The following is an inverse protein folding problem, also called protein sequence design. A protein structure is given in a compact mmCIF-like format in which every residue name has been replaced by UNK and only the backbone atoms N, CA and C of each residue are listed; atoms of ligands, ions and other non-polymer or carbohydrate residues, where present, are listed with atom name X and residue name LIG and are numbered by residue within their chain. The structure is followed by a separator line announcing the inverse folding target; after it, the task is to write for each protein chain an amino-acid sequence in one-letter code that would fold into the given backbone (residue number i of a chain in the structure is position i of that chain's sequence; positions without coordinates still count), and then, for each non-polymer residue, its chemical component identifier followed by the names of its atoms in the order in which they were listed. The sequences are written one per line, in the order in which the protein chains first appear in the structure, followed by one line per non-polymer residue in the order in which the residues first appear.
data_IF_645695796539
#
_entry.id   IF_645695796539
#
_cell.length_a   1.000
_cell.length_b   1.000
_cell.length_c   1.000
_cell.angle_alpha   90.00
_cell.angle_beta   90.00
_cell.angle_gamma   90.00
#
_symmetry.space_group_name_H-M   'P 1'
#
loop_
_entity.id
_entity.type
_entity.pdbx_description
1 polymer ?
#
# COMPACT_ATOMS: atom_id res chain seq x y z
N UNK A 1 -6.07 -36.11 7.00
CA UNK A 1 -5.64 -35.11 7.77
C UNK A 1 -6.59 -33.68 6.75
N UNK A 2 -7.35 -32.95 7.12
CA UNK A 2 -8.10 -32.05 6.20
C UNK A 2 -7.51 -30.70 6.61
N UNK A 3 -6.44 -30.64 5.94
CA UNK A 3 -5.49 -29.24 6.26
C UNK A 3 -6.49 -27.50 6.04
N UNK A 4 -6.73 -27.20 7.11
CA UNK A 4 -7.66 -25.83 7.64
C UNK A 4 -6.78 -24.83 6.86
N UNK A 5 -7.42 -24.49 5.77
CA UNK A 5 -7.29 -23.18 4.83
C UNK A 5 -7.06 -21.97 5.54
N UNK A 6 -5.77 -21.94 5.26
CA UNK A 6 -5.39 -20.25 6.36
C UNK A 6 -5.37 -19.29 4.84
N UNK A 7 -6.39 -18.22 5.13
CA UNK A 7 -5.84 -17.54 3.92
C UNK A 7 -4.69 -16.47 4.32
N UNK A 8 -3.87 -16.44 2.95
CA UNK A 8 -2.75 -15.85 2.97
C UNK A 8 -2.65 -14.40 3.82
N UNK A 9 -1.37 -13.98 4.33
CA UNK A 9 -1.55 -12.92 5.02
C UNK A 9 -1.13 -11.88 4.26
N UNK A 10 -2.26 -10.72 5.08
CA UNK A 10 -1.95 -9.56 4.33
C UNK A 10 -0.27 -9.20 4.27
N UNK A 11 0.27 -8.33 2.87
CA UNK A 11 1.69 -7.44 3.34
C UNK A 11 1.60 -6.29 3.96
N UNK A 12 2.70 -6.85 4.69
CA UNK A 12 3.24 -5.85 5.63
C UNK A 12 3.30 -4.45 4.86
N UNK A 13 3.29 -3.16 5.64
CA UNK A 13 3.16 -2.00 4.63
C UNK A 13 4.90 -1.24 5.61
N UNK A 14 5.64 -1.07 4.68
CA UNK A 14 7.64 -0.62 4.58
C UNK A 14 7.04 0.98 4.81
N UNK A 15 8.33 1.39 5.40
CA UNK A 15 8.67 2.70 6.05
C UNK A 15 8.13 3.77 5.06
N UNK A 16 8.61 3.71 4.01
CA UNK A 16 8.41 4.55 2.47
C UNK A 16 6.63 4.71 2.22
N UNK A 17 6.17 3.41 2.69
CA UNK A 17 4.43 3.35 2.04
C UNK A 17 3.58 4.11 3.16
N UNK A 18 4.17 3.82 4.45
CA UNK A 18 3.65 3.81 5.62
C UNK A 18 3.17 5.73 5.35
N UNK A 19 4.35 6.14 5.41
CA UNK A 19 4.66 7.80 4.74
C UNK A 19 3.90 8.23 3.75
N UNK A 20 3.70 7.59 1.99
CA UNK A 20 3.15 7.61 1.56
C UNK A 20 1.55 7.67 1.77
N UNK A 21 1.21 6.90 2.67
CA UNK A 21 -0.28 7.01 2.99
C UNK A 21 -0.85 8.20 3.67
N UNK A 22 0.38 8.69 4.36
CA UNK A 22 0.24 10.23 5.24
C UNK A 22 -0.08 10.96 4.18
N UNK A 23 0.62 11.01 3.13
CA UNK A 23 0.22 12.32 1.76
C UNK A 23 -1.36 11.91 1.60
N UNK A 24 -2.03 10.70 1.18
CA UNK A 24 -3.02 10.35 0.56
C UNK A 24 -3.92 11.46 1.51
N UNK A 25 -5.16 12.07 0.31
CA UNK A 25 -6.29 12.74 0.66
C UNK A 25 -7.21 11.27 1.86
N UNK A 26 -8.47 12.10 2.13
CA UNK A 26 -9.28 10.78 2.89
C UNK A 26 -10.26 9.85 1.84
N UNK A 27 -10.33 10.16 0.69
CA UNK A 27 -11.17 9.38 -0.60
C UNK A 27 -9.69 8.26 -1.02
N UNK A 28 -8.62 8.70 -0.77
CA UNK A 28 -7.26 7.70 -1.29
C UNK A 28 -7.38 7.09 -0.74
N UNK A 29 -7.31 7.57 0.64
CA UNK A 29 -6.91 6.57 2.04
C UNK A 29 -8.23 5.86 1.99
N UNK A 30 -9.25 6.04 1.78
CA UNK A 30 -10.94 5.04 1.98
C UNK A 30 -10.65 4.11 0.45
N UNK A 31 -10.11 4.26 -0.64
CA UNK A 31 -9.82 3.44 -1.52
C UNK A 31 -8.40 2.80 -1.18
N UNK A 32 -7.51 2.83 -0.85
CA UNK A 32 -6.73 2.12 -0.22
C UNK A 32 -6.71 1.32 0.97
N UNK A 33 -7.92 1.29 2.21
CA UNK A 33 -8.48 0.50 2.70
C UNK A 33 -9.76 -0.54 2.10
N UNK A 34 -10.23 0.13 0.64
CA UNK A 34 -11.23 -0.86 0.29
C UNK A 34 -10.18 -2.07 -0.48
N UNK A 35 -9.60 -1.41 -1.61
CA UNK A 35 -8.17 -2.37 -1.85
C UNK A 35 -7.55 -3.37 -0.84
N UNK A 36 -7.00 -3.27 0.78
CA UNK A 36 -6.72 -3.93 1.02
C UNK A 36 -8.16 -4.86 1.57
N UNK A 37 -8.87 -4.84 1.94
CA UNK A 37 -10.07 -5.50 2.28
C UNK A 37 -10.67 -6.45 0.88
N UNK A 38 -10.40 -6.13 -0.24
CA UNK A 38 -10.96 -6.80 -1.54
C UNK A 38 -9.87 -7.33 -1.89
N UNK A 39 -8.68 -7.40 -1.75
CA UNK A 39 -7.26 -7.98 -2.77
C UNK A 39 -6.49 -8.30 -1.42
N UNK A 40 -6.67 -8.11 -0.64
CA UNK A 40 -5.73 -8.67 0.71
C UNK A 40 -4.17 -9.05 0.26
N UNK A 41 -4.12 -9.96 -0.01
CA UNK A 41 -2.17 -10.30 -0.06
C UNK A 41 -2.02 -9.91 -1.72
N UNK A 42 -3.01 -9.70 -2.22
CA UNK A 42 -2.81 -9.23 -3.82
C UNK A 42 -2.73 -7.71 -4.10
N UNK A 43 -2.75 -6.75 -3.23
CA UNK A 43 -2.41 -5.64 -3.12
C UNK A 43 -1.01 -4.81 -2.49
N UNK A 44 -0.72 -4.08 -3.66
CA UNK A 44 0.88 -3.35 -3.08
C UNK A 44 0.71 -2.07 -4.04
N UNK A 45 0.62 -1.53 -2.44
CA UNK A 45 0.96 0.12 -2.86
C UNK A 45 2.07 0.63 -3.52
N UNK A 46 3.09 0.14 -3.11
CA UNK A 46 4.21 0.87 -3.67
C UNK A 46 4.77 0.06 -4.92
N UNK A 47 3.47 -0.47 -5.96
CA UNK A 47 3.20 -0.63 -7.33
C UNK A 47 2.66 0.50 -8.19
N UNK A 48 1.84 1.16 -7.42
CA UNK A 48 1.30 2.59 -7.98
C UNK A 48 1.87 3.38 -8.26
N UNK A 49 1.70 3.78 -9.57
CA UNK A 49 2.08 5.08 -10.15
C UNK A 49 1.99 6.29 -9.31
N UNK A 50 0.99 6.67 -8.26
CA UNK A 50 0.50 7.33 -7.14
C UNK A 50 2.29 7.50 -6.20
N UNK A 51 2.40 5.90 -5.87
CA UNK A 51 3.48 5.82 -4.81
C UNK A 51 5.07 6.53 -5.42
N UNK A 52 5.11 5.86 -6.78
CA UNK A 52 6.14 5.94 -7.20
C UNK A 52 6.43 7.33 -7.94
N UNK A 53 5.55 8.14 -8.42
CA UNK A 53 5.81 9.79 -8.68
C UNK A 53 6.03 10.60 -7.39
N UNK A 54 5.61 10.28 -6.18
CA UNK A 54 5.47 10.53 -4.72
C UNK A 54 7.12 10.53 -4.56
N UNK A 55 7.76 8.73 -4.66
CA UNK A 55 9.24 8.46 -3.79
C UNK A 55 10.02 9.71 -5.08
N UNK A 56 10.06 9.53 -6.16
CA UNK A 56 11.00 10.40 -7.32
C UNK A 56 10.71 11.71 -6.81
N UNK A 57 9.30 12.34 -6.59
CA UNK A 57 9.53 14.14 -6.23
C UNK A 57 10.13 14.40 -4.47
N UNK A 58 10.16 13.19 -3.45
CA UNK A 58 10.72 13.13 -2.01
C UNK A 58 12.47 13.19 -2.27
N UNK A 59 13.12 12.18 -3.41
CA UNK A 59 14.33 12.21 -3.69
C UNK A 59 14.99 13.33 -4.93
N UNK A 60 13.92 14.13 -5.35
CA UNK A 60 14.38 15.22 -5.86
C UNK A 60 14.30 16.77 -4.84
N UNK A 61 13.71 16.70 -4.46
CA UNK A 61 12.90 17.70 -2.97
C UNK A 61 14.09 17.48 -1.61
N UNK A 62 15.24 16.30 -1.80
CA UNK A 62 16.20 16.15 -0.63
C UNK A 62 17.71 16.42 -1.13
N UNK A 63 17.54 17.34 -2.37
CA UNK A 63 18.90 18.00 -3.06
C UNK A 63 19.29 19.37 -2.76
#
# INVERSE_FOLDING_TARGET
MSSKYEPPKVHSLNADEQEFIKTLSLKELALHNLAIQKLGSSYFVWKSHAFQAWKQSKNANSK
#
